data_IF_315416315569
#
_entry.id   IF_315416315569
#
_cell.length_a   1.000
_cell.length_b   1.000
_cell.length_c   1.000
_cell.angle_alpha   90.00
_cell.angle_beta   90.00
_cell.angle_gamma   90.00
#
_symmetry.space_group_name_H-M   'P 1'
#
loop_
_entity.id
_entity.type
_entity.pdbx_description
1 polymer ?
#
# COMPACT_ATOMS: atom_id res chain seq x y z
N UNK A 1 -5.63 1.07 -20.90
CA UNK A 1 -5.52 0.09 -19.72
C UNK A 1 -6.61 -0.56 -20.64
N UNK A 2 -5.61 -2.26 -20.89
CA UNK A 2 -6.68 -3.57 -21.45
C UNK A 2 -6.97 -4.23 -20.75
N UNK A 3 -8.43 -4.72 -20.57
CA UNK A 3 -8.71 -5.84 -19.84
C UNK A 3 -8.69 -7.03 -20.69
N UNK A 4 -9.09 -8.15 -20.14
CA UNK A 4 -8.57 -9.39 -20.96
C UNK A 4 -10.43 -9.65 -21.65
N UNK A 5 -10.14 -10.47 -22.28
CA UNK A 5 -11.31 -10.43 -23.50
C UNK A 5 -12.18 -11.88 -23.37
N UNK A 6 -11.56 -12.80 -22.77
CA UNK A 6 -11.44 -14.27 -22.02
C UNK A 6 -11.84 -13.78 -20.54
N UNK A 7 -12.29 -15.25 -20.14
CA UNK A 7 -12.47 -15.62 -18.76
C UNK A 7 -10.68 -15.99 -18.32
N UNK A 8 -10.80 -15.20 -17.06
CA UNK A 8 -9.40 -15.71 -16.37
C UNK A 8 -9.69 -16.66 -15.29
N UNK A 9 -9.24 -17.67 -15.28
CA UNK A 9 -9.54 -19.21 -14.63
C UNK A 9 -7.88 -18.68 -13.75
N UNK A 10 -8.30 -18.65 -12.16
CA UNK A 10 -7.06 -18.75 -11.08
C UNK A 10 -7.10 -20.18 -10.62
N UNK A 11 -6.30 -21.19 -10.21
CA UNK A 11 -5.90 -21.92 -9.37
C UNK A 11 -6.29 -21.38 -7.89
N UNK A 12 -6.26 -22.95 -7.20
CA UNK A 12 -6.56 -22.23 -5.49
C UNK A 12 -5.59 -21.70 -4.94
N UNK A 13 -4.18 -22.31 -5.22
CA UNK A 13 -2.89 -21.54 -4.55
C UNK A 13 -2.96 -19.74 -5.45
N UNK A 14 -2.94 -19.61 -6.70
CA UNK A 14 -3.26 -18.20 -6.71
C UNK A 14 -4.06 -17.28 -6.10
N UNK A 15 -5.37 -17.80 -5.93
CA UNK A 15 -6.48 -17.37 -4.84
C UNK A 15 -5.40 -16.74 -3.65
N UNK A 16 -4.80 -17.94 -3.52
CA UNK A 16 -4.33 -18.04 -1.94
C UNK A 16 -2.94 -16.98 -1.79
N UNK A 17 -2.06 -17.08 -2.79
CA UNK A 17 -1.11 -16.09 -2.63
C UNK A 17 -1.60 -14.41 -3.14
N UNK A 18 -2.87 -14.36 -3.80
CA UNK A 18 -3.23 -12.87 -3.91
C UNK A 18 -4.06 -12.28 -2.99
N UNK A 19 -4.95 -13.23 -1.89
CA UNK A 19 -5.34 -12.75 -0.47
C UNK A 19 -4.03 -12.24 0.28
N UNK A 20 -2.81 -13.18 0.55
CA UNK A 20 -2.28 -13.03 1.09
C UNK A 20 -1.27 -11.80 0.90
N UNK A 21 -0.98 -11.79 -0.20
CA UNK A 21 -0.25 -10.25 -0.63
C UNK A 21 -1.34 -8.85 -0.33
N UNK A 22 -2.75 -9.24 -0.48
CA UNK A 22 -3.44 -8.07 0.13
C UNK A 22 -3.55 -7.90 1.42
N UNK A 23 -3.56 -9.03 1.98
CA UNK A 23 -3.36 -8.86 3.92
C UNK A 23 -1.91 -8.05 4.33
N UNK A 24 -0.84 -8.35 3.37
CA UNK A 24 0.46 -7.88 2.96
C UNK A 24 0.30 -6.52 2.96
N UNK A 25 -0.29 -6.11 2.10
CA UNK A 25 -0.34 -4.62 1.55
C UNK A 25 -1.38 -3.78 2.80
N UNK A 26 -2.43 -4.67 3.12
CA UNK A 26 -3.34 -3.76 4.43
C UNK A 26 -2.81 -3.58 5.50
N UNK A 27 -1.64 -4.14 5.94
CA UNK A 27 -0.50 -4.37 7.19
C UNK A 27 0.58 -3.01 7.05
N UNK A 28 1.01 -3.28 5.88
CA UNK A 28 2.12 -2.48 5.87
C UNK A 28 0.68 -0.44 5.79
N UNK A 29 0.38 -1.11 4.50
CA UNK A 29 -0.65 0.69 5.19
C UNK A 29 -1.26 1.09 6.36
N UNK A 30 -1.53 0.66 7.37
CA UNK A 30 -2.25 1.07 8.51
C UNK A 30 -0.54 0.92 9.37
N UNK A 31 0.31 -0.03 9.53
CA UNK A 31 1.55 0.90 9.67
C UNK A 31 2.09 2.17 9.53
N UNK A 32 2.20 2.24 8.26
CA UNK A 32 2.86 3.92 7.99
C UNK A 32 1.63 4.60 8.31
N UNK A 33 0.39 4.61 8.11
CA UNK A 33 -0.72 5.32 8.83
C UNK A 33 -0.73 5.00 10.32
N UNK A 34 -0.91 4.50 11.13
CA UNK A 34 -0.08 4.34 12.44
C UNK A 34 0.93 5.71 12.65
N UNK A 35 2.27 5.29 12.27
CA UNK A 35 3.21 5.97 12.17
C UNK A 35 3.05 7.21 12.29
N UNK A 36 2.35 7.95 10.94
CA UNK A 36 1.78 9.00 10.87
C UNK A 36 0.52 9.97 11.87
N UNK A 37 -0.47 8.71 12.42
CA UNK A 37 -1.03 9.49 13.69
C UNK A 37 -0.44 9.61 14.46
N UNK A 38 0.86 8.83 15.10
CA UNK A 38 1.52 9.04 16.30
C UNK A 38 2.88 10.21 16.01
N UNK A 39 2.94 10.86 14.72
CA UNK A 39 3.56 12.34 14.84
C UNK A 39 2.76 12.91 14.67
N UNK A 40 1.17 12.97 14.47
CA UNK A 40 0.61 14.12 14.40
C UNK A 40 0.02 14.62 15.68
N UNK A 41 -0.15 13.24 16.90
CA UNK A 41 -0.39 13.30 18.20
C UNK A 41 0.73 14.49 19.03
N UNK A 42 1.97 13.18 18.47
CA UNK A 42 3.51 14.24 19.34
C UNK A 42 3.55 15.69 19.17
N UNK A 43 3.17 16.07 17.74
CA UNK A 43 2.95 17.86 17.51
C UNK A 43 1.74 18.44 18.19
N UNK A 44 0.67 17.88 18.49
CA UNK A 44 -0.29 18.36 19.35
C UNK A 44 -0.15 18.17 20.68
N UNK A 45 0.63 17.44 21.11
CA UNK A 45 1.12 17.43 22.78
C UNK A 45 2.13 18.07 23.16
N UNK A 46 3.39 18.35 22.06
CA UNK A 46 5.04 18.35 22.29
C UNK A 46 5.44 19.43 21.15
N UNK A 47 4.63 20.64 20.70
CA UNK A 47 4.65 21.34 19.52
C UNK A 47 6.78 21.64 18.77
N UNK A 48 7.52 22.07 20.16
CA UNK A 48 8.69 21.83 19.93
C UNK A 48 9.34 20.58 18.98
N UNK A 49 8.18 19.49 18.66
CA UNK A 49 8.87 18.13 17.97
C UNK A 49 8.09 18.14 16.65
N UNK A 50 7.69 19.36 16.07
CA UNK A 50 6.88 19.93 14.61
C UNK A 50 7.87 18.98 13.91
N UNK A 51 9.24 19.97 13.71
CA UNK A 51 10.17 19.88 12.92
C UNK A 51 11.03 18.19 12.91
N UNK A 52 10.86 17.60 14.16
CA UNK A 52 11.41 16.12 13.91
C UNK A 52 10.39 14.98 13.55
N UNK A 53 8.99 15.55 13.85
CA UNK A 53 7.78 15.03 13.37
C UNK A 53 7.13 15.05 11.79
N UNK A 54 7.74 16.03 11.19
CA UNK A 54 7.30 16.63 9.44
C UNK A 54 8.12 15.50 8.65
N UNK A 55 9.44 15.55 9.09
CA UNK A 55 10.18 14.48 8.25
C UNK A 55 9.33 12.89 8.26
N UNK A 56 8.51 12.37 9.06
CA UNK A 56 7.90 11.10 9.46
C UNK A 56 6.42 11.35 8.43
N UNK A 57 5.97 12.15 8.68
CA UNK A 57 4.54 12.80 7.55
C UNK A 57 4.99 13.05 6.53
N UNK A 58 6.06 13.71 5.85
CA UNK A 58 6.40 13.37 4.18
C UNK A 58 6.99 12.16 4.01
N UNK A 59 7.84 11.18 4.78
CA UNK A 59 8.43 9.99 4.29
C UNK A 59 7.56 8.69 4.14
N UNK A 60 6.01 8.96 5.11
CA UNK A 60 5.40 7.81 5.13
C UNK A 60 4.33 7.83 3.84
N UNK A 61 3.78 8.60 3.10
CA UNK A 61 2.75 9.05 1.80
C UNK A 61 3.39 8.23 0.75
N UNK A 62 4.65 8.58 0.71
CA UNK A 62 5.43 7.76 -0.46
C UNK A 62 6.05 6.19 -0.30
N UNK A 63 5.98 5.88 0.75
CA UNK A 63 6.35 4.35 1.01
C UNK A 63 4.56 3.74 0.95
N UNK A 64 3.43 4.18 1.30
CA UNK A 64 2.07 3.39 1.14
C UNK A 64 2.13 4.02 -0.68
N UNK A 65 2.36 4.79 -1.19
CA UNK A 65 2.68 4.53 -2.55
C UNK A 65 2.97 3.77 -3.09
N UNK A 66 4.41 3.18 -3.06
CA UNK A 66 5.14 2.08 -3.08
C UNK A 66 4.72 0.97 -2.99
N UNK A 67 4.07 0.85 -1.52
CA UNK A 67 3.32 -0.60 -1.53
C UNK A 67 1.89 -0.95 -2.32
N UNK A 68 1.38 0.04 -2.65
CA UNK A 68 0.30 0.41 -3.12
C UNK A 68 0.85 0.03 -4.65
N UNK A 69 1.33 0.73 -5.41
CA UNK A 69 2.10 0.36 -6.63
C UNK A 69 2.09 -1.09 -7.00
N UNK A 70 3.46 -1.43 -5.54
CA UNK A 70 3.56 -3.01 -5.87
C UNK A 70 2.78 -4.01 -6.04
N UNK A 71 1.39 -4.02 -5.44
CA UNK A 71 0.87 -4.75 -5.28
C UNK A 71 -0.58 -4.50 -6.48
N UNK A 72 -0.76 -3.31 -7.08
CA UNK A 72 -1.20 -2.93 -7.93
C UNK A 72 -0.73 -3.88 -9.01
N UNK A 73 1.24 -3.91 -10.11
CA UNK A 73 1.28 -4.70 -10.66
C UNK A 73 1.33 -5.87 -10.44
N UNK A 74 1.16 -6.77 -8.92
CA UNK A 74 1.27 -8.03 -8.81
C UNK A 74 -0.24 -8.41 -9.37
N UNK A 75 -1.06 -7.32 -8.82
CA UNK A 75 -2.50 -7.53 -8.94
C UNK A 75 -2.98 -7.85 -10.78
N UNK A 76 -2.44 -6.53 -11.62
CA UNK A 76 -2.84 -6.33 -12.80
C UNK A 76 -2.07 -7.23 -13.70
N UNK A 77 -1.33 -8.34 -12.89
CA UNK A 77 -0.23 -9.18 -13.59
C UNK A 77 -1.44 -10.51 -13.58
N UNK A 78 -1.42 -10.62 -12.38
CA UNK A 78 -2.13 -11.97 -12.36
C UNK A 78 -3.79 -11.99 -13.21
N UNK A 79 -4.29 -10.66 -13.52
CA UNK A 79 -5.55 -10.78 -13.97
C UNK A 79 -5.17 -10.12 -15.44
N UNK A 80 -4.05 -10.59 -16.14
CA UNK A 80 -3.65 -10.41 -17.39
C UNK A 80 -4.15 -8.66 -17.65
N UNK A 81 -3.75 -7.87 -16.82
CA UNK A 81 -4.30 -6.23 -17.40
C UNK A 81 -2.95 -5.64 -17.67
N UNK A 82 -3.14 -4.80 -18.92
CA UNK A 82 -2.13 -4.37 -19.64
C UNK A 82 -2.01 -2.70 -19.27
N UNK A 83 -0.91 -2.18 -18.40
CA UNK A 83 -1.39 -0.41 -18.88
C UNK A 83 -0.73 -0.22 -20.56
N UNK A 84 -1.41 0.70 -21.55
CA UNK A 84 -1.06 1.09 -22.58
C UNK A 84 -0.12 2.39 -21.96
#
# INVERSE_FOLDING_TARGET
MRLPSEPITFSVQQVEEMNQKLSILKHDINNHLSLMMAATELIRHKPHMAERMMVTLCEQPPKITAALNKFTTEFENAFKITRG
#
